data_IF_182002342309
#
_entry.id   IF_182002342309
#
_cell.length_a   1.000
_cell.length_b   1.000
_cell.length_c   1.000
_cell.angle_alpha   90.00
_cell.angle_beta   90.00
_cell.angle_gamma   90.00
#
_symmetry.space_group_name_H-M   'P 1'
#
loop_
_entity.id
_entity.type
_entity.pdbx_description
1 polymer ?
#
# COMPACT_ATOMS: atom_id res chain seq x y z
N UNK A 1 -10.77 6.58 -27.19
CA UNK A 1 -9.97 5.69 -26.46
C UNK A 1 -10.81 5.77 -24.91
N UNK A 2 -10.75 4.40 -24.54
CA UNK A 2 -11.36 3.94 -23.06
C UNK A 2 -9.92 3.84 -22.56
N UNK A 3 -10.06 4.27 -21.29
CA UNK A 3 -9.04 4.15 -20.53
C UNK A 3 -9.45 2.57 -19.22
N UNK A 4 -10.77 2.59 -19.36
CA UNK A 4 -11.49 0.82 -19.03
C UNK A 4 -11.32 0.38 -20.13
N UNK A 5 -10.61 -0.87 -20.17
CA UNK A 5 -11.07 -2.49 -20.45
C UNK A 5 -10.07 -2.85 -20.96
N UNK A 6 -10.42 -4.28 -21.26
CA UNK A 6 -9.92 -5.14 -20.41
C UNK A 6 -8.67 -5.91 -20.61
N UNK A 7 -8.06 -5.41 -21.63
CA UNK A 7 -6.27 -5.44 -21.85
C UNK A 7 -5.92 -4.76 -20.55
N UNK A 8 -6.43 -3.63 -19.71
CA UNK A 8 -6.13 -3.57 -18.68
C UNK A 8 -6.26 -3.81 -17.09
N UNK A 9 -6.86 -4.67 -17.32
CA UNK A 9 -7.38 -5.99 -16.41
C UNK A 9 -5.81 -6.54 -15.98
N UNK A 10 -5.86 -6.72 -14.82
CA UNK A 10 -4.68 -7.20 -13.82
C UNK A 10 -4.59 -7.01 -12.78
N UNK A 11 -3.16 -7.42 -11.67
CA UNK A 11 -3.08 -7.02 -10.24
C UNK A 11 -3.16 -6.09 -9.92
N UNK A 12 -4.55 -5.22 -9.24
CA UNK A 12 -4.24 -3.95 -8.41
C UNK A 12 -3.18 -3.70 -7.69
N UNK A 13 -3.13 -4.42 -6.83
CA UNK A 13 -1.82 -4.07 -5.91
C UNK A 13 -1.02 -5.74 -5.33
N UNK A 14 0.02 -5.61 -4.75
CA UNK A 14 0.26 -6.78 -3.53
C UNK A 14 0.10 -6.39 -2.17
N UNK A 15 -0.75 -6.45 -1.15
CA UNK A 15 -0.67 -6.23 0.20
C UNK A 15 0.24 -6.69 0.94
N UNK A 16 1.24 -6.13 2.07
CA UNK A 16 2.08 -6.40 2.88
C UNK A 16 1.86 -5.82 4.15
N UNK A 17 1.79 -6.50 5.23
CA UNK A 17 2.25 -6.10 6.84
C UNK A 17 3.83 -5.57 7.28
N UNK A 18 3.63 -4.05 7.67
CA UNK A 18 4.59 -3.76 7.40
C UNK A 18 4.77 -3.29 9.18
N UNK A 19 5.80 -3.55 9.74
CA UNK A 19 5.87 -3.21 11.13
C UNK A 19 6.44 -2.21 11.03
N UNK A 20 6.96 -1.11 10.68
CA UNK A 20 7.61 0.25 10.44
C UNK A 20 7.65 0.65 9.16
N UNK A 21 6.43 1.26 8.91
CA UNK A 21 5.92 1.88 7.85
C UNK A 21 6.91 3.16 7.43
N UNK A 22 7.55 3.74 8.51
CA UNK A 22 8.25 5.24 8.83
C UNK A 22 9.75 4.46 8.12
N UNK A 23 10.26 3.96 8.72
CA UNK A 23 11.49 3.52 7.63
C UNK A 23 11.35 3.15 6.75
N UNK A 24 9.95 2.27 5.79
CA UNK A 24 9.92 1.76 5.11
C UNK A 24 10.14 2.48 4.69
N UNK A 25 8.90 3.53 4.57
CA UNK A 25 8.79 5.10 3.58
C UNK A 25 10.33 5.70 3.12
N UNK A 26 10.80 5.81 3.91
CA UNK A 26 12.79 6.70 4.46
C UNK A 26 13.51 5.51 2.93
N UNK A 27 13.39 4.17 3.10
CA UNK A 27 13.86 3.60 2.01
C UNK A 27 13.62 3.08 0.77
N UNK A 28 11.94 3.47 0.53
CA UNK A 28 11.14 3.56 -0.85
C UNK A 28 12.61 5.29 -1.48
N UNK A 29 12.11 6.27 -0.85
CA UNK A 29 12.80 7.59 -0.32
C UNK A 29 14.27 7.64 -1.27
N UNK A 30 14.77 6.96 -0.57
CA UNK A 30 16.52 6.72 -0.81
C UNK A 30 16.64 5.85 -2.04
N UNK A 31 15.55 4.68 -1.79
CA UNK A 31 15.71 3.89 -3.61
C UNK A 31 15.59 4.91 -4.69
N UNK A 32 14.54 5.98 -4.63
CA UNK A 32 14.38 6.23 -5.72
C UNK A 32 12.93 5.69 -6.27
N UNK A 33 12.22 4.83 -5.79
CA UNK A 33 11.03 3.81 -5.92
C UNK A 33 10.02 5.10 -6.13
N UNK A 34 8.82 4.86 -7.33
CA UNK A 34 8.09 6.06 -6.98
C UNK A 34 6.83 5.60 -6.16
N UNK A 35 6.55 6.48 -5.08
CA UNK A 35 5.73 6.29 -4.19
C UNK A 35 4.58 7.02 -4.52
N UNK A 36 3.48 6.15 -4.76
CA UNK A 36 1.91 6.62 -5.85
C UNK A 36 1.26 7.57 -4.13
N UNK A 37 1.12 7.17 -3.43
CA UNK A 37 0.53 7.57 -2.15
C UNK A 37 1.11 7.28 -1.03
N UNK A 38 0.74 8.20 -0.10
CA UNK A 38 1.23 7.80 1.95
C UNK A 38 -0.58 8.23 3.02
N UNK A 39 -0.71 7.44 3.21
CA UNK A 39 -1.92 7.57 4.40
C UNK A 39 -1.36 7.91 5.60
N UNK A 40 -1.88 9.00 6.57
CA UNK A 40 -0.93 9.24 8.00
C UNK A 40 -2.59 8.80 8.67
N UNK A 41 -2.10 8.52 10.14
CA UNK A 41 -2.89 8.63 11.13
C UNK A 41 -3.53 10.44 11.62
N UNK A 42 -4.14 10.60 12.43
CA UNK A 42 -4.23 11.52 13.23
C UNK A 42 -3.14 12.22 13.42
N UNK A 43 -2.39 11.58 14.51
CA UNK A 43 -1.39 11.88 14.89
C UNK A 43 0.20 11.90 13.98
N UNK A 44 -0.60 11.55 12.71
CA UNK A 44 0.69 12.20 11.73
C UNK A 44 1.62 10.66 11.25
N UNK A 45 1.42 9.38 11.72
CA UNK A 45 2.11 8.35 11.92
C UNK A 45 1.89 7.84 10.54
N UNK A 46 2.29 7.15 9.78
CA UNK A 46 2.05 6.10 8.29
C UNK A 46 1.19 5.36 8.35
N UNK A 47 0.32 5.21 8.02
CA UNK A 47 -0.71 4.26 8.24
C UNK A 47 -0.58 3.29 7.17
N UNK A 48 -0.56 3.72 5.55
CA UNK A 48 -0.62 2.65 4.60
C UNK A 48 0.20 3.29 3.35
N UNK A 49 1.30 2.88 2.66
CA UNK A 49 2.01 3.19 1.70
C UNK A 49 1.47 2.86 0.59
N UNK A 50 1.43 3.15 -0.64
CA UNK A 50 1.39 2.93 -2.02
C UNK A 50 2.52 3.03 -2.63
N UNK A 51 3.88 1.93 -3.33
CA UNK A 51 4.42 1.87 -3.81
C UNK A 51 4.74 1.61 -5.43
N UNK A 52 5.47 1.34 -6.16
CA UNK A 52 5.94 0.59 -7.26
C UNK A 52 7.33 0.47 -7.17
N UNK A 53 7.46 -0.77 -7.01
CA UNK A 53 8.44 -1.53 -7.12
C UNK A 53 9.33 -2.16 -8.54
N UNK A 54 10.08 -1.25 -8.43
CA UNK A 54 11.31 -1.38 -9.59
C UNK A 54 12.03 -2.66 -9.77
N UNK A 55 11.86 -3.72 -8.82
CA UNK A 55 12.40 -4.86 -8.36
C UNK A 55 11.19 -5.95 -8.56
N UNK A 56 9.96 -5.69 -8.66
CA UNK A 56 8.65 -6.05 -9.22
C UNK A 56 8.10 -5.91 -10.37
N UNK A 57 8.67 -5.86 -11.34
CA UNK A 57 8.56 -5.59 -12.54
C UNK A 57 7.44 -3.65 -12.57
N UNK A 58 7.60 -3.36 -12.11
CA UNK A 58 7.00 -1.85 -11.40
C UNK A 58 5.17 -2.55 -10.69
N UNK A 59 4.96 -3.58 -10.35
CA UNK A 59 4.07 -3.77 -9.70
C UNK A 59 4.15 -2.79 -8.28
N UNK A 60 2.16 -2.52 -8.44
CA UNK A 60 1.99 -1.69 -6.49
C UNK A 60 2.57 -2.40 -5.61
N UNK A 61 2.85 -2.02 -4.47
CA UNK A 61 2.95 -2.34 -3.54
C UNK A 61 2.25 -1.75 -2.85
N UNK A 62 1.38 -2.32 -1.60
CA UNK A 62 0.47 -2.13 -0.54
C UNK A 62 1.51 -2.23 0.83
N UNK A 63 2.06 -1.26 1.26
CA UNK A 63 2.42 -1.53 2.75
C UNK A 63 1.88 -0.84 3.88
N UNK A 64 0.86 -2.08 4.54
CA UNK A 64 0.03 -1.16 5.48
C UNK A 64 0.75 -1.29 7.16
N UNK A 65 0.78 -0.56 7.91
CA UNK A 65 1.20 -0.51 9.34
C UNK A 65 0.58 -1.71 10.50
N UNK A 66 1.45 -2.58 10.94
CA UNK A 66 0.90 -3.02 11.71
C UNK A 66 0.10 -2.97 12.35
N UNK A 67 -0.01 -2.19 12.80
CA UNK A 67 -1.48 -1.43 13.83
C UNK A 67 -2.88 -1.12 13.19
N UNK A 68 -2.69 -1.91 11.81
CA UNK A 68 -4.15 -1.73 10.76
C UNK A 68 -4.52 -3.07 10.88
N UNK A 69 -3.61 -3.76 10.79
CA UNK A 69 -3.93 -5.64 10.71
C UNK A 69 -4.61 -5.68 11.22
N UNK A 70 -5.50 -5.65 12.73
CA UNK A 70 -6.92 -6.21 13.46
C UNK A 70 -8.26 -5.76 12.45
N UNK A 71 -7.92 -4.50 12.27
CA UNK A 71 -9.01 -3.87 11.61
C UNK A 71 -9.12 -4.24 10.44
N UNK A 72 -8.04 -4.54 9.14
CA UNK A 72 -8.06 -4.79 8.40
C UNK A 72 -8.82 -6.44 8.29
N UNK A 73 -8.32 -6.93 8.78
CA UNK A 73 -8.62 -8.26 8.66
C UNK A 73 -10.22 -8.69 9.40
N UNK A 74 -10.80 -7.82 9.96
CA UNK A 74 -12.24 -7.62 10.62
C UNK A 74 -12.64 -7.13 9.55
N UNK A 75 -12.17 -6.16 8.62
CA UNK A 75 -12.54 -5.74 7.53
C UNK A 75 -12.64 -6.78 6.69
N UNK A 76 -11.56 -8.00 5.84
CA UNK A 76 -11.63 -8.99 5.28
C UNK A 76 -13.03 -9.83 5.58
N UNK A 77 -13.07 -10.33 7.15
CA UNK A 77 -14.45 -11.27 7.27
C UNK A 77 -15.39 -10.57 7.64
N UNK A 78 -15.24 -9.55 7.56
CA UNK A 78 -17.05 -8.84 8.16
C UNK A 78 -17.41 -7.61 6.78
N UNK A 79 -16.61 -7.38 6.02
CA UNK A 79 -16.82 -6.08 5.59
C UNK A 79 -16.98 -4.91 5.61
N UNK A 80 -16.72 -5.01 7.05
CA UNK A 80 -17.29 -3.37 7.70
C UNK A 80 -15.99 -2.86 8.09
N UNK A 81 -15.33 -1.70 8.51
CA UNK A 81 -13.86 -1.33 8.95
C UNK A 81 -14.78 -0.68 10.38
N UNK A 82 -14.22 -1.20 11.70
CA UNK A 82 -15.00 -0.38 12.37
C UNK A 82 -13.81 -1.13 13.87
#
# INVERSE_FOLDING_TARGET
>A
MGIYGEKFLGLHHLGIWEPDPTARLRALEEAGDPVDAVFREADGSVSIIYARSSSMLGARIEYVADSQRISFERWFDTGSFA
#
